data_IF_712647793362
#
_entry.id   IF_712647793362
#
_cell.length_a   1.000
_cell.length_b   1.000
_cell.length_c   1.000
_cell.angle_alpha   90.00
_cell.angle_beta   90.00
_cell.angle_gamma   90.00
#
_symmetry.space_group_name_H-M   'P 1'
#
loop_
_entity.id
_entity.type
_entity.pdbx_description
1 polymer ?
#
# COMPACT_ATOMS: atom_id res chain seq x y z
N UNK A 1 4.88 -0.88 -13.42
CA UNK A 1 4.57 -1.80 -11.82
C UNK A 1 4.10 -0.10 -11.76
N UNK A 2 2.93 0.18 -10.76
CA UNK A 2 2.64 1.30 -10.00
C UNK A 2 3.33 0.84 -8.15
N UNK A 3 3.57 2.06 -7.66
CA UNK A 3 3.80 2.18 -5.83
C UNK A 3 3.42 3.31 -5.54
N UNK A 4 1.68 3.55 -5.35
CA UNK A 4 1.18 5.00 -4.85
C UNK A 4 1.15 4.82 -3.78
N UNK A 5 1.94 6.00 -3.00
CA UNK A 5 2.61 6.34 -1.73
C UNK A 5 3.24 5.70 -1.46
N UNK A 6 4.61 5.96 -2.05
CA UNK A 6 6.12 5.08 -2.04
C UNK A 6 6.32 5.75 -1.03
N UNK A 7 6.27 7.00 -0.23
CA UNK A 7 7.34 7.18 0.71
C UNK A 7 8.77 7.08 0.40
N UNK A 8 9.24 6.37 1.68
CA UNK A 8 10.90 6.39 1.19
C UNK A 8 11.54 5.26 -0.10
N UNK A 9 10.31 4.56 -0.58
CA UNK A 9 10.52 3.83 -1.46
C UNK A 9 11.17 2.05 -1.04
N UNK A 10 10.64 1.75 0.24
CA UNK A 10 11.14 0.12 0.20
C UNK A 10 9.83 -0.40 0.12
N UNK A 11 9.09 -0.07 -0.77
CA UNK A 11 8.26 -1.43 -0.80
C UNK A 11 8.64 -1.23 -2.72
N UNK A 12 8.81 -0.16 -3.41
CA UNK A 12 9.78 -0.12 -4.65
C UNK A 12 10.93 -0.69 -4.93
N UNK A 13 12.34 -0.72 -3.94
CA UNK A 13 13.22 -1.04 -3.90
C UNK A 13 12.98 -2.80 -4.20
N UNK A 14 11.87 -3.35 -2.75
CA UNK A 14 12.13 -4.64 -2.90
C UNK A 14 11.12 -5.11 -4.19
N UNK A 15 10.25 -4.37 -4.71
CA UNK A 15 9.93 -4.88 -6.20
C UNK A 15 11.06 -5.03 -7.26
N UNK A 16 11.90 -3.80 -7.17
CA UNK A 16 13.05 -3.47 -8.74
C UNK A 16 13.89 -4.74 -8.38
N UNK A 17 14.47 -5.31 -6.88
CA UNK A 17 15.48 -6.57 -7.13
C UNK A 17 14.96 -7.50 -7.37
N UNK A 18 13.60 -7.99 -7.37
CA UNK A 18 13.04 -9.22 -7.58
C UNK A 18 12.60 -9.25 -9.08
N UNK A 19 12.26 -7.97 -9.77
CA UNK A 19 11.66 -8.29 -11.78
C UNK A 19 13.07 -8.04 -12.38
N UNK A 20 12.65 -9.15 -13.00
CA UNK A 20 14.16 -8.88 -14.09
C UNK A 20 13.48 -9.50 -15.59
N UNK A 21 12.01 -8.89 -15.86
CA UNK A 21 11.42 -9.00 -17.24
C UNK A 21 11.99 -7.54 -17.94
N UNK A 22 12.50 -8.08 -18.88
CA UNK A 22 12.58 -6.53 -19.86
C UNK A 22 11.72 -5.91 -20.45
N UNK A 23 11.77 -5.02 -20.69
CA UNK A 23 11.19 -3.86 -20.62
C UNK A 23 10.01 -3.12 -19.66
N UNK A 24 9.80 -3.78 -18.05
CA UNK A 24 9.17 -3.43 -17.09
C UNK A 24 10.05 -2.52 -16.46
N UNK A 25 9.27 -1.59 -16.65
CA UNK A 25 9.56 -0.02 -15.60
C UNK A 25 8.71 0.08 -14.03
N UNK A 26 8.89 0.87 -13.30
CA UNK A 26 8.41 0.89 -11.87
C UNK A 26 8.00 2.48 -11.85
N UNK A 27 6.73 3.35 -11.59
CA UNK A 27 6.43 4.55 -11.18
C UNK A 27 5.93 4.55 -10.11
N UNK A 28 6.75 5.24 -9.40
CA UNK A 28 6.45 5.08 -7.56
C UNK A 28 6.28 6.93 -7.43
N UNK A 29 4.92 6.75 -7.24
CA UNK A 29 4.26 8.23 -6.31
C UNK A 29 4.27 8.64 -5.08
N UNK A 30 4.34 9.85 -4.67
CA UNK A 30 4.01 10.19 -3.52
C UNK A 30 3.66 11.34 -3.44
N UNK A 31 3.44 12.04 -2.70
CA UNK A 31 2.98 13.86 -2.78
C UNK A 31 3.48 14.72 -1.85
N UNK A 32 4.63 13.86 -0.99
CA UNK A 32 5.19 14.59 0.00
C UNK A 32 6.62 14.98 -0.79
N UNK A 33 7.13 15.98 -1.12
CA UNK A 33 8.00 16.23 -1.75
C UNK A 33 9.73 15.83 -1.20
N UNK A 34 9.57 15.99 0.55
CA UNK A 34 10.54 15.51 0.88
C UNK A 34 10.49 13.76 1.02
N UNK A 35 9.57 12.89 0.94
CA UNK A 35 9.73 11.54 0.54
C UNK A 35 10.21 11.45 -1.03
N UNK A 36 9.88 12.21 -1.74
CA UNK A 36 10.00 11.97 -3.35
C UNK A 36 11.49 12.23 -3.64
N UNK A 37 12.40 13.04 -2.47
CA UNK A 37 13.69 13.55 -2.99
C UNK A 37 14.64 12.24 -2.19
N UNK A 38 14.15 12.08 -0.86
CA UNK A 38 14.29 10.99 -0.40
C UNK A 38 14.37 9.32 -0.90
N UNK A 39 13.32 9.31 -1.53
CA UNK A 39 12.67 8.00 -2.31
C UNK A 39 14.09 8.17 -3.07
N UNK A 40 14.43 9.38 -4.34
CA UNK A 40 15.34 9.33 -5.73
C UNK A 40 16.26 8.60 -4.85
N UNK A 41 17.24 9.46 -3.77
CA UNK A 41 18.49 9.28 -3.32
C UNK A 41 18.62 8.10 -2.91
N UNK A 42 17.52 7.23 -2.30
CA UNK A 42 17.60 5.70 -1.89
C UNK A 42 17.20 4.61 -3.26
N UNK A 43 16.60 4.99 -4.62
CA UNK A 43 16.88 4.23 -5.60
C UNK A 43 17.84 4.43 -6.25
N UNK A 44 18.40 6.03 -6.23
CA UNK A 44 19.87 6.22 -7.03
C UNK A 44 21.12 5.16 -6.69
N UNK A 45 21.18 5.16 -5.34
CA UNK A 45 21.88 4.50 -4.05
C UNK A 45 22.00 3.04 -4.40
N UNK A 46 20.95 2.45 -5.42
CA UNK A 46 21.03 0.91 -5.40
C UNK A 46 20.47 0.35 -6.98
N UNK A 47 21.90 -0.20 -7.86
CA UNK A 47 21.95 -0.15 -8.93
C UNK A 47 21.03 -1.89 -9.56
N UNK A 48 20.07 -1.56 -10.31
CA UNK A 48 19.47 -2.57 -10.95
C UNK A 48 18.69 -2.31 -12.20
N UNK A 49 18.49 -3.25 -13.13
CA UNK A 49 18.36 -3.05 -14.30
C UNK A 49 17.14 -2.38 -14.54
N UNK A 50 15.84 -2.18 -13.46
CA UNK A 50 14.70 -2.19 -14.27
C UNK A 50 14.91 -0.67 -13.74
N UNK A 51 14.32 -0.01 -14.50
CA UNK A 51 13.67 1.52 -14.25
C UNK A 51 13.49 2.12 -12.99
N UNK A 52 13.15 2.82 -12.61
CA UNK A 52 12.35 3.63 -11.95
C UNK A 52 11.89 5.23 -11.93
N UNK A 53 11.20 5.18 -12.00
CA UNK A 53 10.41 6.63 -12.19
C UNK A 53 9.92 6.91 -10.81
N UNK A 54 10.45 8.28 -9.90
CA UNK A 54 9.80 8.93 -9.02
C UNK A 54 9.05 10.07 -9.41
N UNK A 55 7.68 9.76 -9.47
CA UNK A 55 7.02 11.37 -9.53
C UNK A 55 6.58 12.24 -7.85
N UNK A 56 6.44 13.17 -8.00
CA UNK A 56 5.66 14.26 -7.23
C UNK A 56 4.26 14.14 -7.43
N UNK A 57 3.44 13.85 -6.65
CA UNK A 57 2.06 13.88 -6.85
C UNK A 57 0.77 13.20 -6.19
N UNK A 58 0.02 13.53 -6.36
CA UNK A 58 -1.12 12.84 -5.57
C UNK A 58 -1.93 12.17 -6.84
N UNK A 59 -1.89 10.71 -5.47
CA UNK A 59 -2.54 9.51 -6.46
C UNK A 59 -3.80 9.57 -7.22
N UNK A 60 -4.72 10.39 -6.90
CA UNK A 60 -6.29 11.02 -7.02
C UNK A 60 -5.87 11.22 -8.51
N UNK A 61 -4.85 11.80 -8.94
CA UNK A 61 -4.85 12.58 -10.02
C UNK A 61 -3.55 11.53 -11.49
N UNK A 62 -3.10 10.29 -10.74
CA UNK A 62 -2.25 9.82 -11.71
C UNK A 62 -2.52 9.22 -12.26
N UNK A 63 -2.74 8.77 -13.69
CA UNK A 63 -3.49 7.40 -14.87
C UNK A 63 -2.68 6.59 -14.50
N UNK A 64 -3.37 5.31 -14.40
CA UNK A 64 -2.66 4.11 -14.34
C UNK A 64 -3.09 3.60 -15.44
N UNK A 65 -2.00 3.04 -16.23
CA UNK A 65 -2.29 2.55 -17.64
C UNK A 65 -1.02 1.24 -17.46
N UNK A 66 -1.39 0.05 -18.35
CA UNK A 66 -0.63 -1.01 -18.59
C UNK A 66 0.13 -1.60 -17.55
N UNK A 67 -0.61 -1.55 -16.62
CA UNK A 67 0.06 -1.96 -14.87
C UNK A 67 -0.17 -3.69 -14.74
N UNK A 68 1.06 -4.28 -14.74
CA UNK A 68 1.00 -5.79 -14.65
C UNK A 68 0.65 -5.68 -13.12
N UNK A 69 1.10 -4.96 -12.17
CA UNK A 69 1.50 -4.54 -10.52
C UNK A 69 1.14 -3.46 -10.19
N UNK A 70 0.30 -3.26 -9.18
CA UNK A 70 -0.47 -1.68 -8.12
C UNK A 70 0.33 -2.17 -6.99
N UNK A 71 0.71 -1.28 -6.36
CA UNK A 71 0.79 -1.64 -4.70
C UNK A 71 0.59 -0.40 -3.87
N UNK A 72 -0.10 -0.62 -3.13
CA UNK A 72 -0.96 0.84 -1.95
C UNK A 72 -0.38 0.33 -0.97
N UNK A 73 0.38 0.12 -0.11
CA UNK A 73 1.24 -0.16 1.43
C UNK A 73 1.29 1.16 1.57
N UNK A 74 0.04 0.63 2.56
CA UNK A 74 -0.11 1.98 4.06
C UNK A 74 -0.65 3.65 3.26
N UNK A 75 -1.70 3.70 2.83
CA UNK A 75 -1.67 4.81 1.97
C UNK A 75 -2.78 4.89 1.69
N UNK A 76 -4.32 4.50 1.19
CA UNK A 76 -5.17 4.72 1.65
C UNK A 76 -6.35 4.78 2.24
N UNK A 77 -5.49 4.43 4.07
CA UNK A 77 -5.55 4.75 5.09
C UNK A 77 -5.38 6.60 4.97
N UNK A 78 -4.93 6.92 4.98
CA UNK A 78 -4.76 8.33 4.73
C UNK A 78 -5.94 9.38 4.10
N UNK A 79 -6.24 8.58 3.08
CA UNK A 79 -7.42 9.06 2.12
C UNK A 79 -8.82 9.39 3.00
N UNK A 80 -9.55 10.73 2.64
CA UNK A 80 -10.69 10.29 2.72
C UNK A 80 -11.70 9.27 2.28
N UNK A 81 -12.29 8.65 3.23
CA UNK A 81 -13.03 7.28 3.12
C UNK A 81 -13.80 7.76 1.39
N UNK A 82 -14.59 8.72 1.42
CA UNK A 82 -15.45 8.99 0.02
C UNK A 82 -14.16 8.55 -0.92
N UNK A 83 -12.56 9.07 -1.31
CA UNK A 83 -12.01 8.83 -1.90
C UNK A 83 -11.49 7.70 -2.34
N UNK A 84 -11.62 6.65 -1.44
CA UNK A 84 -11.23 5.65 -1.50
C UNK A 84 -11.36 4.32 -2.95
N UNK A 85 -13.06 4.65 -2.75
CA UNK A 85 -13.21 3.46 -4.00
C UNK A 85 -12.89 4.20 -5.57
N UNK A 86 -12.69 5.72 -5.80
CA UNK A 86 -12.28 5.66 -7.02
C UNK A 86 -10.90 5.46 -7.29
N UNK A 87 -9.83 5.46 -6.33
CA UNK A 87 -8.82 4.85 -6.65
C UNK A 87 -8.80 3.36 -6.91
N UNK A 88 -9.31 2.84 -6.04
CA UNK A 88 -8.99 1.07 -6.60
C UNK A 88 -10.07 1.01 -7.68
N UNK A 89 -11.12 1.70 -8.27
CA UNK A 89 -11.55 1.72 -9.58
C UNK A 89 -10.55 1.93 -10.65
N UNK A 90 -9.87 3.26 -10.22
CA UNK A 90 -8.45 3.38 -11.06
C UNK A 90 -7.85 2.29 -11.18
N UNK A 91 -7.41 1.91 -9.71
CA UNK A 91 -6.39 0.79 -10.12
C UNK A 91 -6.91 -0.68 -10.96
N UNK A 92 -8.34 -0.76 -10.65
CA UNK A 92 -8.93 -1.39 -11.59
C UNK A 92 -9.07 -1.92 -13.04
N UNK A 93 -9.06 -0.48 -13.12
CA UNK A 93 -9.24 0.00 -14.97
C UNK A 93 -7.68 -0.13 -15.25
N UNK A 94 -6.76 0.51 -14.55
CA UNK A 94 -5.56 0.69 -15.35
C UNK A 94 -4.90 -0.61 -15.45
N UNK A 95 -5.40 -2.29 -14.36
CA UNK A 95 -4.29 -3.26 -14.77
C UNK A 95 -4.87 -3.55 -15.95
N UNK A 96 -3.78 -4.63 -16.55
CA UNK A 96 -3.70 -5.30 -17.57
C UNK A 96 -4.47 -6.80 -17.02
N UNK A 97 -5.02 -7.68 -17.78
CA UNK A 97 -6.02 -9.24 -17.10
C UNK A 97 -4.67 -9.74 -16.67
N UNK A 98 -5.64 -10.71 -15.32
CA UNK A 98 -4.03 -10.92 -15.05
C UNK A 98 -3.58 -10.26 -13.85
N UNK A 99 -3.66 -9.11 -14.28
CA UNK A 99 -2.47 -8.21 -13.36
C UNK A 99 -3.34 -8.09 -11.74
N UNK A 100 -2.16 -7.61 -10.41
CA UNK A 100 -2.30 -7.87 -9.56
C UNK A 100 -2.53 -6.27 -8.59
N UNK A 101 -3.03 -6.33 -7.67
CA UNK A 101 -3.01 -5.58 -6.52
C UNK A 101 -2.25 -6.34 -5.44
N UNK A 102 -2.08 -5.26 -4.85
CA UNK A 102 -1.18 -5.25 -3.68
C UNK A 102 -1.76 -4.49 -2.33
N UNK A 103 -2.57 -4.50 -1.81
CA UNK A 103 -3.07 -3.65 -0.55
C UNK A 103 -2.61 -4.02 0.88
N UNK A 104 -1.74 -3.03 1.49
CA UNK A 104 -1.55 -3.27 2.91
C UNK A 104 -1.92 -2.46 3.55
N UNK A 105 -2.69 -2.05 4.76
CA UNK A 105 -3.32 -1.60 5.31
C UNK A 105 -3.10 -1.92 6.64
N UNK A 106 -3.96 -0.70 7.77
CA UNK A 106 -3.93 -1.11 9.29
C UNK A 106 -4.89 -1.48 8.89
N UNK A 107 -5.76 -2.44 10.30
CA UNK A 107 -7.17 -2.81 10.33
C UNK A 107 -7.75 -1.99 11.22
N UNK A 108 -9.34 -1.95 12.09
CA UNK A 108 -9.96 -1.64 12.25
C UNK A 108 -10.46 -3.36 12.56
N UNK A 109 -11.14 -3.64 13.60
CA UNK A 109 -11.85 -4.90 14.21
C UNK A 109 -13.18 -4.61 14.36
N UNK A 110 -14.41 -5.05 14.09
CA UNK A 110 -15.67 -5.12 14.14
C UNK A 110 -15.77 -5.50 16.35
N UNK A 111 -15.24 -6.29 16.57
CA UNK A 111 -14.58 -6.57 18.18
C UNK A 111 -13.96 -6.27 18.68
N UNK A 112 -14.28 -4.88 19.30
CA UNK A 112 -13.52 -3.82 20.36
C UNK A 112 -13.01 -5.08 21.31
N UNK A 113 -12.59 -6.16 21.83
CA UNK A 113 -12.14 -6.60 22.91
C UNK A 113 -10.64 -6.86 21.79
N UNK A 114 -10.96 -8.06 21.13
CA UNK A 114 -10.03 -8.23 19.81
C UNK A 114 -9.13 -7.37 19.58
N UNK A 115 -9.69 -6.45 19.15
CA UNK A 115 -8.80 -5.14 18.23
C UNK A 115 -7.85 -4.50 19.55
N UNK A 116 -8.67 -3.96 20.79
CA UNK A 116 -7.76 -3.54 21.50
C UNK A 116 -6.42 -4.88 22.41
N UNK A 117 -7.17 -6.12 22.19
CA UNK A 117 -5.88 -7.01 22.17
C UNK A 117 -4.58 -7.04 21.45
N UNK A 118 -5.08 -7.14 19.76
CA UNK A 118 -4.39 -7.03 19.09
C UNK A 118 -2.95 -5.49 18.95
N UNK A 119 -4.26 -4.29 19.25
CA UNK A 119 -2.92 -3.19 19.60
C UNK A 119 -2.69 -3.59 20.59
N UNK A 120 -2.68 -4.09 21.11
CA UNK A 120 -1.36 -3.85 22.77
C UNK A 120 -0.22 -4.77 22.67
N UNK A 121 -0.55 -6.48 21.50
CA UNK A 121 0.21 -6.68 21.31
C UNK A 121 1.29 -6.28 20.17
N UNK A 122 0.48 -5.38 19.57
CA UNK A 122 1.60 -4.64 18.38
C UNK A 122 2.52 -3.93 19.33
N UNK A 123 2.02 -2.66 20.58
CA UNK A 123 3.01 -2.26 21.65
C UNK A 123 3.83 -2.99 22.47
N UNK A 124 3.78 -4.02 22.70
CA UNK A 124 4.41 -5.21 23.42
C UNK A 124 5.62 -5.44 22.39
N UNK A 125 5.24 -5.94 21.29
CA UNK A 125 6.13 -6.11 20.38
C UNK A 125 7.06 -5.25 19.87
N UNK A 126 6.81 -3.75 19.60
CA UNK A 126 7.61 -2.60 19.60
C UNK A 126 8.34 -2.16 20.55
N UNK A 127 7.99 -2.62 21.92
CA UNK A 127 8.50 -2.36 22.98
C UNK A 127 10.35 -3.72 23.28
N UNK A 128 9.55 -4.82 22.77
CA UNK A 128 10.57 -5.83 22.68
C UNK A 128 11.34 -5.92 21.46
N UNK A 129 11.35 -5.00 20.61
CA UNK A 129 12.24 -4.60 19.55
C UNK A 129 13.11 -3.57 19.65
N UNK A 130 13.17 -3.04 21.39
CA UNK A 130 13.75 -1.60 21.55
C UNK A 130 12.95 -0.01 21.73
N UNK A 131 12.04 0.38 20.97
CA UNK A 131 11.38 1.51 21.00
C UNK A 131 10.83 1.71 22.34
N UNK A 132 11.35 2.93 22.74
CA UNK A 132 10.95 3.67 24.12
C UNK A 132 9.17 3.79 24.22
N UNK A 133 9.16 4.18 24.97
CA UNK A 133 7.48 4.51 25.23
C UNK A 133 7.06 6.12 24.37
N UNK A 134 8.13 6.92 24.64
CA UNK A 134 7.92 8.20 23.87
C UNK A 134 7.73 8.13 22.50
N UNK A 135 8.65 7.27 21.63
CA UNK A 135 7.99 6.93 20.14
C UNK A 135 6.72 6.27 19.78
N UNK A 136 6.69 5.74 20.66
CA UNK A 136 5.18 5.00 20.95
C UNK A 136 4.27 5.78 20.63
N UNK A 137 4.53 6.96 22.06
CA UNK A 137 3.17 7.71 22.04
C UNK A 137 3.45 9.08 21.09
N UNK A 138 5.04 9.36 20.50
CA UNK A 138 4.62 10.16 19.66
C UNK A 138 4.35 10.00 18.06
N UNK A 139 4.46 8.66 17.91
CA UNK A 139 3.43 7.91 16.61
C UNK A 139 2.40 8.01 16.88
N UNK A 140 1.40 7.45 17.67
CA UNK A 140 0.57 7.45 17.65
C UNK A 140 0.15 9.12 17.80
N UNK A 141 0.28 9.76 18.34
CA UNK A 141 -0.24 11.36 18.72
C UNK A 141 -0.07 11.68 17.38
N UNK A 142 0.85 11.33 16.17
CA UNK A 142 0.76 11.91 14.91
C UNK A 142 -0.04 11.23 13.87
N UNK A 143 -0.15 10.01 14.25
CA UNK A 143 -1.37 9.34 13.09
C UNK A 143 -2.55 9.55 13.50
N UNK A 144 -2.89 9.71 14.77
CA UNK A 144 -4.39 9.71 15.57
C UNK A 144 -5.79 10.12 14.92
N UNK A 145 -5.67 11.64 14.48
CA UNK A 145 -6.15 12.52 13.59
C UNK A 145 -6.01 12.35 12.41
N UNK A 146 -4.76 11.31 11.48
CA UNK A 146 -4.98 11.20 10.14
C UNK A 146 -5.30 9.93 9.22
N UNK A 147 -5.43 9.11 10.09
CA UNK A 147 -5.34 7.69 9.78
C UNK A 147 -6.80 7.31 10.02
N UNK A 148 -7.37 6.91 9.07
CA UNK A 148 -8.43 6.38 9.27
C UNK A 148 -8.54 5.06 8.69
N UNK A 149 -8.75 3.97 9.81
CA UNK A 149 -8.69 2.56 9.66
C UNK A 149 -9.88 1.98 8.90
N UNK A 150 -10.03 0.60 8.12
CA UNK A 150 -11.31 0.09 8.00
C UNK A 150 -11.09 -1.72 8.34
N UNK A 151 -11.96 -1.99 8.17
CA UNK A 151 -11.65 -3.41 8.10
C UNK A 151 -11.66 -3.89 7.45
N UNK A 152 -11.42 -5.48 7.09
CA UNK A 152 -10.63 -6.40 6.15
C UNK A 152 -12.34 -6.39 5.04
N UNK A 153 -13.03 -6.72 6.11
CA UNK A 153 -14.60 -6.92 5.16
C UNK A 153 -14.95 -5.79 4.32
N UNK A 154 -14.56 -4.27 4.76
CA UNK A 154 -14.60 -2.88 4.15
C UNK A 154 -13.84 -3.05 3.04
N UNK A 155 -12.71 -3.49 2.91
CA UNK A 155 -11.37 -3.22 2.18
C UNK A 155 -12.03 -4.20 0.69
N UNK A 156 -12.55 -5.55 1.62
CA UNK A 156 -12.84 -6.73 0.12
C UNK A 156 -13.95 -5.92 -0.33
N UNK A 157 -15.11 -5.31 0.15
CA UNK A 157 -16.11 -5.10 -0.23
C UNK A 157 -15.68 -3.99 -1.31
N UNK A 158 -15.19 -3.20 -1.03
CA UNK A 158 -14.71 -2.36 -1.94
C UNK A 158 -13.87 -2.63 -2.94
N UNK A 159 -13.08 -3.87 -2.58
CA UNK A 159 -12.35 -4.32 -4.15
C UNK A 159 -13.31 -5.11 -4.72
N UNK A 160 -14.06 -6.03 -4.48
CA UNK A 160 -15.56 -6.36 -5.20
C UNK A 160 -16.13 -5.35 -6.25
N UNK A 161 -16.10 -4.20 -5.54
CA UNK A 161 -16.92 -3.06 -6.32
C UNK A 161 -16.31 -2.31 -7.03
N UNK A 162 -14.97 -2.32 -6.77
CA UNK A 162 -13.76 -2.14 -8.16
C UNK A 162 -13.68 -2.90 -9.19
N UNK A 163 -14.23 -4.61 -9.29
CA UNK A 163 -14.33 -5.25 -10.23
C UNK A 163 -13.78 -6.42 -10.06
N UNK A 164 -12.64 -6.44 -8.38
CA UNK A 164 -11.58 -7.73 -8.50
C UNK A 164 -12.48 -8.89 -7.93
N UNK A 165 -13.05 -9.96 -8.80
CA UNK A 165 -13.36 -11.24 -8.53
C UNK A 165 -12.53 -12.20 -7.62
N UNK A 166 -11.06 -11.90 -7.31
CA UNK A 166 -10.55 -12.88 -6.82
C UNK A 166 -9.57 -11.87 -5.72
N UNK A 167 -9.91 -11.74 -4.89
CA UNK A 167 -9.69 -11.04 -3.10
C UNK A 167 -9.43 -11.52 -2.21
N UNK A 168 -7.98 -11.71 -1.50
CA UNK A 168 -8.02 -12.52 -0.20
C UNK A 168 -6.87 -11.56 0.75
N UNK A 169 -7.14 -12.26 2.03
CA UNK A 169 -6.44 -11.98 2.65
C UNK A 169 -5.10 -12.85 2.99
N UNK A 170 -3.60 -12.43 2.62
CA UNK A 170 -2.93 -13.05 2.50
C UNK A 170 -1.55 -13.02 3.39
N UNK A 171 -1.38 -12.04 4.14
CA UNK A 171 -0.81 -11.62 5.53
C UNK A 171 -1.38 -10.97 6.23
N UNK A 172 -0.99 -11.25 7.48
CA UNK A 172 -1.80 -10.41 9.00
C UNK A 172 -0.55 -10.30 10.17
N UNK A 173 0.10 -9.61 10.36
CA UNK A 173 0.73 -9.38 11.58
C UNK A 173 -0.27 -8.26 12.83
N UNK A 174 -0.96 -9.08 13.87
CA UNK A 174 -1.57 -8.10 14.92
C UNK A 174 -2.62 -7.22 13.62
N UNK A 175 -3.02 -5.90 14.19
CA UNK A 175 -3.67 -5.24 13.14
C UNK A 175 -3.13 -4.74 12.01
N UNK A 176 -2.35 -5.09 11.20
CA UNK A 176 -1.44 -4.68 9.81
C UNK A 176 -1.58 -6.18 9.07
N UNK A 177 -1.98 -6.00 7.90
CA UNK A 177 -2.39 -6.98 6.88
C UNK A 177 -1.88 -6.21 5.24
N UNK A 178 -2.33 -7.33 4.70
CA UNK A 178 -1.85 -7.28 3.24
C UNK A 178 -3.39 -8.10 2.56
N UNK A 179 -3.91 -7.63 2.04
CA UNK A 179 -4.68 -8.16 0.41
C UNK A 179 -3.75 -8.31 -0.96
N UNK A 180 -4.38 -9.31 -1.09
CA UNK A 180 -4.27 -9.87 -2.79
C UNK A 180 -5.32 -9.64 -3.59
N UNK A 181 -5.28 -8.86 -4.77
CA UNK A 181 -6.62 -8.71 -6.16
C UNK A 181 -5.92 -9.28 -6.79
N UNK A 182 -6.80 -9.87 -7.98
CA UNK A 182 -6.27 -10.08 -9.51
C UNK A 182 -7.66 -10.17 -10.20
N UNK A 183 -6.93 -9.09 -11.64
CA UNK A 183 -8.13 -9.09 -12.43
C UNK A 183 -8.19 -9.94 -13.09
N UNK A 184 -9.60 -10.88 -13.71
CA UNK A 184 -9.74 -11.50 -14.28
C UNK A 184 -8.69 -11.86 -15.86
N UNK A 185 -8.33 -12.40 -15.89
CA UNK A 185 -7.27 -13.05 -17.05
C UNK A 185 -8.54 -12.89 -18.62
N UNK A 186 -7.98 -12.73 -19.63
CA UNK A 186 -9.12 -12.82 -20.65
C UNK A 186 -9.33 -14.25 -20.49
N UNK A 187 -10.54 -14.57 -20.80
CA UNK A 187 -10.52 -16.49 -21.21
C UNK A 187 -10.11 -16.58 -22.42
N UNK A 188 -9.36 -17.47 -22.73
CA UNK A 188 -8.75 -17.92 -23.85
C UNK A 188 -10.32 -19.00 -24.30
#
# INVERSE_FOLDING_TARGET
VYALGCSLGAATLSVRRNISHPGCRIIAIDNSPAMVERCRRHIDAYKAPTPVEVIEGDIRDVTIENASLVILNFTIQFLEPGDRQAILNKVYQGLNPGGALVLSEKFSFEDAHVGELLFNMHHDFKRANGYSELEISQKRSMLENVMLTDSVETHKARLRQAGFEHAELWFQCFNFGSLVAVKAGEQA
#
